data_IF_609431467171
#
_entry.id   IF_609431467171
#
_cell.length_a   1.000
_cell.length_b   1.000
_cell.length_c   1.000
_cell.angle_alpha   90.00
_cell.angle_beta   90.00
_cell.angle_gamma   90.00
#
_symmetry.space_group_name_H-M   'P 1'
#
loop_
_entity.id
_entity.type
_entity.pdbx_description
1 polymer ?
#
# COMPACT_ATOMS: atom_id res chain seq x y z
N UNK A 1 -4.63 -19.61 18.56
CA UNK A 1 -3.01 -19.17 17.72
C UNK A 1 -3.66 -20.68 16.64
N UNK A 2 -3.32 -21.59 16.95
CA UNK A 2 -3.48 -22.35 15.47
C UNK A 2 -4.52 -22.04 14.75
N UNK A 3 -6.12 -22.01 14.63
CA UNK A 3 -6.94 -21.59 14.10
C UNK A 3 -6.62 -20.55 12.97
N UNK A 4 -5.58 -19.59 13.94
CA UNK A 4 -5.41 -18.54 13.21
C UNK A 4 -4.19 -18.61 11.81
N UNK A 5 -3.03 -19.99 12.31
CA UNK A 5 -2.15 -20.85 10.99
C UNK A 5 -3.25 -21.36 10.80
N UNK A 6 -3.98 -22.02 10.80
CA UNK A 6 -4.79 -22.83 9.78
C UNK A 6 -5.56 -21.99 8.66
N UNK A 7 -6.10 -20.95 9.23
CA UNK A 7 -7.02 -19.99 8.77
C UNK A 7 -6.10 -19.37 7.35
N UNK A 8 -4.63 -18.95 7.83
CA UNK A 8 -3.79 -18.31 6.39
C UNK A 8 -3.26 -19.49 5.80
N UNK A 9 -3.10 -20.58 6.09
CA UNK A 9 -2.88 -21.75 5.55
C UNK A 9 -4.01 -21.80 4.49
N UNK A 10 -5.21 -22.11 4.87
CA UNK A 10 -6.97 -22.43 4.10
C UNK A 10 -6.68 -20.60 3.24
N UNK A 11 -6.28 -19.83 3.22
CA UNK A 11 -6.60 -18.34 2.91
C UNK A 11 -5.60 -18.43 1.76
N UNK A 12 -4.71 -18.94 1.95
CA UNK A 12 -3.59 -19.16 0.84
C UNK A 12 -3.85 -20.62 -0.13
N UNK A 13 -4.13 -21.54 0.07
CA UNK A 13 -5.11 -22.66 -0.93
C UNK A 13 -6.06 -22.08 -1.28
N UNK A 14 -7.18 -21.55 -0.75
CA UNK A 14 -8.14 -20.63 -1.58
C UNK A 14 -8.01 -19.45 -2.60
N UNK A 15 -6.99 -18.78 -2.10
CA UNK A 15 -5.78 -17.77 -2.96
C UNK A 15 -6.10 -18.16 -4.54
N UNK A 16 -4.97 -19.78 -3.84
CA UNK A 16 -4.39 -20.20 -5.13
C UNK A 16 -5.02 -20.80 -6.37
N UNK A 17 -5.88 -21.13 -5.55
CA UNK A 17 -7.52 -21.99 -6.48
C UNK A 17 -8.49 -20.92 -6.89
N UNK A 18 -8.46 -19.54 -6.27
CA UNK A 18 -9.54 -18.69 -7.02
C UNK A 18 -8.21 -17.73 -7.96
N UNK A 19 -7.07 -17.71 -7.97
CA UNK A 19 -5.90 -17.00 -8.79
C UNK A 19 -6.56 -17.04 -10.66
N UNK A 20 -7.21 -18.22 -10.97
CA UNK A 20 -7.43 -18.12 -12.07
C UNK A 20 -8.90 -17.42 -12.68
N UNK A 21 -9.22 -16.94 -11.89
CA UNK A 21 -11.34 -16.20 -12.33
C UNK A 21 -11.11 -14.90 -11.80
N UNK A 22 -11.79 -14.29 -12.74
CA UNK A 22 -12.11 -12.93 -12.93
C UNK A 22 -12.84 -12.42 -11.89
N UNK A 23 -13.52 -13.14 -11.31
CA UNK A 23 -14.03 -13.16 -9.75
C UNK A 23 -12.53 -11.99 -8.61
N UNK A 24 -11.83 -12.06 -8.64
CA UNK A 24 -10.71 -11.46 -8.43
C UNK A 24 -10.96 -9.83 -8.95
N UNK A 25 -10.82 -9.65 -10.03
CA UNK A 25 -11.38 -8.22 -10.31
C UNK A 25 -12.93 -7.72 -10.05
N UNK A 26 -13.79 -8.76 -10.09
CA UNK A 26 -14.91 -8.23 -9.50
C UNK A 26 -14.90 -7.69 -7.81
N UNK A 27 -14.13 -8.40 -7.44
CA UNK A 27 -13.90 -8.40 -5.81
C UNK A 27 -13.10 -7.18 -5.49
N UNK A 28 -12.44 -6.79 -6.11
CA UNK A 28 -11.83 -5.54 -5.95
C UNK A 28 -12.98 -4.43 -6.58
N UNK A 29 -13.64 -4.46 -7.66
CA UNK A 29 -14.92 -3.87 -7.58
C UNK A 29 -15.41 -3.81 -6.29
N UNK A 30 -15.90 -4.72 -5.91
CA UNK A 30 -16.95 -4.72 -4.53
C UNK A 30 -16.54 -4.39 -3.39
N UNK A 31 -14.62 -4.41 -3.26
CA UNK A 31 -14.10 -4.00 -2.47
C UNK A 31 -14.29 -2.46 -2.03
N UNK A 32 -14.13 -1.78 -3.19
CA UNK A 32 -14.39 -0.73 -2.80
C UNK A 32 -15.21 0.53 -2.47
N UNK A 33 -16.47 -0.08 -2.70
CA UNK A 33 -18.17 0.46 -1.79
C UNK A 33 -18.06 -0.29 -0.45
N UNK A 34 -17.62 -1.39 -0.65
CA UNK A 34 -17.74 -1.99 0.63
C UNK A 34 -16.99 -1.26 1.71
N UNK A 35 -15.81 -1.08 1.36
CA UNK A 35 -14.86 -0.29 2.25
C UNK A 35 -15.77 1.27 2.88
N UNK A 36 -15.97 2.05 1.59
CA UNK A 36 -16.86 3.13 1.75
C UNK A 36 -18.16 2.93 2.86
N UNK A 37 -18.66 1.36 2.78
CA UNK A 37 -20.11 1.22 3.38
C UNK A 37 -19.37 1.39 4.98
N UNK A 38 -18.39 0.48 5.34
CA UNK A 38 -17.81 0.11 6.88
C UNK A 38 -17.48 1.32 7.03
N UNK A 39 -16.53 2.38 6.48
CA UNK A 39 -16.33 4.00 6.57
C UNK A 39 -17.43 4.63 7.44
N UNK A 40 -18.32 4.33 6.90
CA UNK A 40 -20.00 5.14 7.11
C UNK A 40 -20.27 4.38 8.24
N UNK A 41 -20.66 3.08 7.93
CA UNK A 41 -20.90 2.37 9.27
C UNK A 41 -20.36 2.86 10.87
N UNK A 42 -19.14 3.08 10.65
CA UNK A 42 -18.27 3.22 11.39
C UNK A 42 -18.56 4.47 12.30
N UNK A 43 -18.11 5.36 11.13
CA UNK A 43 -18.19 7.22 11.41
C UNK A 43 -19.59 7.48 12.63
N UNK A 44 -21.03 6.65 11.74
CA UNK A 44 -22.14 6.42 12.47
C UNK A 44 -21.87 5.92 13.77
N UNK A 45 -21.41 4.91 14.06
CA UNK A 45 -21.33 4.10 15.24
C UNK A 45 -20.21 4.80 15.97
N UNK A 46 -19.53 5.73 15.94
CA UNK A 46 -18.66 6.59 16.58
C UNK A 46 -18.81 8.12 16.82
N UNK A 47 -19.57 8.47 15.97
CA UNK A 47 -20.56 9.60 15.73
C UNK A 47 -21.96 9.64 16.86
N UNK A 48 -22.14 8.35 17.41
CA UNK A 48 -23.27 8.45 18.05
C UNK A 48 -23.25 8.10 19.41
N UNK A 49 -21.81 7.72 20.02
CA UNK A 49 -21.49 7.50 21.25
C UNK A 49 -20.75 8.76 21.38
N UNK A 50 -21.62 9.96 22.91
CA UNK A 50 -21.21 10.68 23.28
C UNK A 50 -19.88 10.25 24.11
N UNK A 51 -19.23 9.04 24.66
CA UNK A 51 -18.05 8.74 25.43
C UNK A 51 -17.31 8.77 24.38
N UNK A 52 -17.53 7.99 23.22
CA UNK A 52 -16.21 7.22 22.58
C UNK A 52 -16.04 9.18 21.89
N UNK A 53 -16.96 9.78 21.69
CA UNK A 53 -16.62 11.48 21.08
C UNK A 53 -15.85 12.18 22.04
N UNK A 54 -16.30 11.67 23.15
CA UNK A 54 -15.44 12.81 24.04
C UNK A 54 -14.10 12.34 24.47
N UNK A 55 -13.85 11.05 24.16
CA UNK A 55 -11.97 10.04 24.27
C UNK A 55 -11.79 10.23 23.07
N UNK A 56 -12.36 10.86 22.24
CA UNK A 56 -11.82 10.26 20.74
C UNK A 56 -10.48 11.45 20.11
N UNK A 57 -10.58 12.57 20.44
CA UNK A 57 -9.25 13.73 20.61
C UNK A 57 -8.11 12.57 21.39
N UNK A 58 -7.96 12.27 22.19
CA UNK A 58 -6.84 11.61 23.23
C UNK A 58 -7.15 10.28 22.24
N UNK A 59 -7.79 9.66 22.09
CA UNK A 59 -7.59 8.39 21.44
C UNK A 59 -7.19 8.66 19.86
N UNK A 60 -7.37 9.40 19.13
CA UNK A 60 -6.86 10.16 17.75
C UNK A 60 -5.52 10.75 18.52
N UNK A 61 -5.43 11.54 18.96
CA UNK A 61 -4.03 11.58 19.41
C UNK A 61 -2.74 10.63 20.00
N UNK A 62 -3.06 9.75 20.90
CA UNK A 62 -2.36 8.69 21.03
C UNK A 62 -2.64 7.69 19.79
N UNK A 63 -2.80 7.81 18.64
CA UNK A 63 -3.02 6.94 17.47
C UNK A 63 -2.33 7.67 16.37
N UNK A 64 -2.17 9.36 16.40
CA UNK A 64 -1.32 9.93 16.09
C UNK A 64 0.43 9.63 15.73
N UNK A 65 0.30 9.68 16.88
CA UNK A 65 1.53 9.31 17.77
C UNK A 65 2.73 8.07 17.23
N UNK A 66 1.65 7.07 17.80
CA UNK A 66 1.55 5.83 17.47
C UNK A 66 1.93 5.96 15.90
N UNK A 67 1.63 6.42 14.79
CA UNK A 67 1.28 6.46 13.62
C UNK A 67 2.67 6.98 13.06
N UNK A 68 3.28 8.11 13.56
CA UNK A 68 4.02 8.64 13.71
C UNK A 68 5.51 8.35 13.93
N UNK A 69 5.38 7.48 15.03
CA UNK A 69 6.48 6.94 15.59
C UNK A 69 6.93 5.66 14.63
N UNK A 70 5.82 4.53 14.36
CA UNK A 70 5.91 3.21 13.25
C UNK A 70 6.33 4.09 12.40
N UNK A 71 6.26 4.99 11.80
CA UNK A 71 6.35 5.40 10.00
C UNK A 71 7.95 5.66 10.98
N UNK A 72 8.18 7.17 11.74
CA UNK A 72 9.79 6.94 11.49
C UNK A 72 10.39 6.01 12.47
N UNK A 73 10.45 4.88 13.26
CA UNK A 73 11.22 3.47 13.11
C UNK A 73 10.94 2.71 12.18
N UNK A 74 10.15 2.78 11.31
CA UNK A 74 10.45 1.90 10.08
C UNK A 74 11.48 2.81 8.68
N UNK A 75 11.21 3.62 8.95
CA UNK A 75 11.91 5.10 7.63
C UNK A 75 14.07 5.03 8.81
N UNK A 76 13.58 4.76 10.15
CA UNK A 76 15.14 4.93 10.56
C UNK A 76 15.76 3.34 10.40
N UNK A 77 14.67 2.08 10.38
CA UNK A 77 15.29 0.82 10.27
C UNK A 77 15.91 0.71 8.61
N UNK A 78 14.70 1.30 7.56
CA UNK A 78 15.72 1.30 6.70
C UNK A 78 16.59 1.88 6.67
N UNK A 79 16.85 3.20 6.80
CA UNK A 79 17.94 3.92 6.69
C UNK A 79 18.98 3.32 7.27
N UNK A 80 19.02 2.86 8.89
CA UNK A 80 19.55 2.29 9.38
C UNK A 80 20.55 0.68 8.36
N UNK A 81 19.32 0.10 7.73
CA UNK A 81 19.70 -1.37 7.01
C UNK A 81 20.48 -0.92 5.59
N UNK A 82 20.22 0.73 5.10
CA UNK A 82 21.38 0.69 3.98
C UNK A 82 22.22 1.67 4.13
N UNK A 83 22.38 1.36 5.30
CA UNK A 83 23.98 2.32 5.93
C UNK A 83 24.25 1.54 5.99
N UNK A 84 24.26 0.08 6.97
CA UNK A 84 24.65 -1.35 7.13
C UNK A 84 25.42 -1.66 5.98
N UNK A 85 24.41 -2.13 4.86
CA UNK A 85 24.76 -2.87 3.56
C UNK A 85 24.48 -1.71 2.63
N UNK A 86 25.39 -0.97 2.61
CA UNK A 86 25.85 0.36 1.79
C UNK A 86 26.84 -0.62 0.55
N UNK A 87 27.34 -1.42 0.92
CA UNK A 87 28.32 -2.34 -0.24
C UNK A 87 27.89 -3.14 -1.65
N UNK A 88 26.18 -2.98 -1.54
CA UNK A 88 25.48 -3.42 -2.74
C UNK A 88 25.66 -2.44 -3.39
N UNK A 89 26.48 -2.57 -5.14
CA UNK A 89 26.24 -1.83 -5.76
C UNK A 89 25.31 -1.18 -6.49
N UNK A 90 25.16 0.24 -6.61
CA UNK A 90 24.31 1.01 -7.51
C UNK A 90 24.62 -0.11 -9.17
N UNK A 91 22.61 -0.03 -8.95
CA UNK A 91 22.00 -0.54 -10.28
C UNK A 91 22.71 -0.18 -11.55
N UNK A 92 23.77 -0.96 -12.34
CA UNK A 92 23.79 -0.08 -13.26
C UNK A 92 22.88 -0.16 -14.85
N UNK A 93 22.51 1.10 -14.39
CA UNK A 93 20.99 1.56 -15.36
C UNK A 93 20.71 2.73 -15.55
N UNK A 94 20.79 3.75 -14.26
CA UNK A 94 20.87 5.15 -13.86
C UNK A 94 21.10 5.76 -15.05
N UNK A 95 21.87 5.83 -15.59
CA UNK A 95 23.08 6.74 -16.56
C UNK A 95 22.95 7.25 -18.29
N UNK A 96 21.87 6.53 -18.95
CA UNK A 96 21.85 6.16 -20.40
C UNK A 96 20.23 6.44 -21.08
N UNK A 97 19.27 6.71 -20.16
CA UNK A 97 17.88 6.90 -20.61
C UNK A 97 17.63 8.41 -21.08
N UNK A 98 18.54 9.33 -21.19
CA UNK A 98 18.30 10.70 -21.40
C UNK A 98 18.97 11.39 -22.81
N UNK A 99 19.52 10.32 -23.65
CA UNK A 99 20.04 10.33 -25.09
C UNK A 99 19.65 9.82 -26.20
N UNK A 100 18.33 8.97 -26.09
CA UNK A 100 17.49 8.60 -27.29
C UNK A 100 17.26 9.94 -28.09
N UNK A 101 17.76 9.83 -29.63
CA UNK A 101 17.85 10.74 -30.09
C UNK A 101 16.33 11.10 -30.75
N UNK A 102 15.38 11.18 -30.29
CA UNK A 102 14.10 11.30 -30.85
C UNK A 102 13.68 12.32 -31.88
N UNK A 103 14.95 12.56 -32.37
CA UNK A 103 15.75 13.60 -33.41
C UNK A 103 16.31 12.74 -34.72
N UNK A 104 15.66 12.06 -35.47
CA UNK A 104 15.76 12.22 -36.69
C UNK A 104 14.82 11.06 -38.19
N UNK A 105 13.99 12.40 -37.79
CA UNK A 105 13.02 11.97 -39.22
C UNK A 105 13.04 13.24 -39.89
N UNK A 106 13.81 13.13 -40.90
CA UNK A 106 14.16 13.87 -41.70
C UNK A 106 12.67 14.71 -42.21
N UNK A 107 12.73 15.98 -42.98
CA UNK A 107 11.58 16.37 -43.72
C UNK A 107 11.77 17.27 -45.13
N UNK A 108 11.00 16.87 -45.86
CA UNK A 108 10.71 17.50 -47.09
C UNK A 108 11.48 16.51 -48.16
N UNK A 109 10.93 15.71 -49.14
CA UNK A 109 10.29 16.64 -50.20
C UNK A 109 10.65 16.81 -51.85
N UNK A 110 10.13 15.99 -52.70
CA UNK A 110 10.44 16.53 -54.30
C UNK A 110 11.97 15.67 -54.63
N UNK A 111 11.01 14.61 -55.78
CA UNK A 111 11.02 14.65 -56.96
C UNK A 111 10.03 13.90 -57.36
#
# INVERSE_FOLDING_TARGET
MFIAMGLMLLGMTLGWLLRGRAWLGLLTRCVSPAIMLLLFSLGVAVGGNEELMNNLPLLGGKALLLTLAGVAGSLACVAVIRRWFRDFPAAPGAGNARNSPVNAHPPHGGV
#
